data_IF_635152409722
#
_entry.id   IF_635152409722
#
_cell.length_a   1.000
_cell.length_b   1.000
_cell.length_c   1.000
_cell.angle_alpha   90.00
_cell.angle_beta   90.00
_cell.angle_gamma   90.00
#
_symmetry.space_group_name_H-M   'P 1'
#
loop_
_entity.id
_entity.type
_entity.pdbx_description
1 polymer ?
#
# COMPACT_ATOMS: atom_id res chain seq x y z
N UNK A 1 -22.68 14.04 -9.06
CA UNK A 1 -22.98 12.65 -9.56
C UNK A 1 -21.22 12.41 -10.34
N UNK A 2 -20.53 11.26 -10.16
CA UNK A 2 -19.44 10.85 -10.28
C UNK A 2 -19.25 10.55 -12.11
N UNK A 3 -18.31 11.16 -12.41
CA UNK A 3 -18.57 10.89 -14.02
C UNK A 3 -18.17 9.22 -14.45
N UNK A 4 -18.70 8.75 -15.30
CA UNK A 4 -18.53 7.65 -15.86
C UNK A 4 -17.07 7.10 -15.44
N UNK A 5 -16.47 7.57 -16.39
CA UNK A 5 -14.69 7.12 -16.07
C UNK A 5 -14.37 7.08 -14.62
N UNK A 6 -14.55 8.06 -13.91
CA UNK A 6 -13.95 8.44 -12.40
C UNK A 6 -14.81 7.34 -11.52
N UNK A 7 -15.70 6.90 -11.78
CA UNK A 7 -16.25 5.99 -11.08
C UNK A 7 -16.07 4.33 -11.16
N UNK A 8 -15.33 4.48 -12.74
CA UNK A 8 -13.95 2.89 -13.21
C UNK A 8 -13.17 2.61 -12.71
N UNK A 9 -12.39 3.74 -12.43
CA UNK A 9 -11.19 4.42 -11.82
C UNK A 9 -11.00 4.02 -10.64
N UNK A 10 -11.99 4.38 -9.96
CA UNK A 10 -12.38 4.26 -8.14
C UNK A 10 -12.71 3.08 -8.27
N UNK A 11 -13.66 2.30 -8.62
CA UNK A 11 -13.92 1.01 -8.49
C UNK A 11 -12.60 -0.04 -8.88
N UNK A 12 -11.82 0.10 -9.78
CA UNK A 12 -10.68 -0.49 -10.36
C UNK A 12 -9.47 -0.02 -9.29
N UNK A 13 -9.55 0.44 -8.42
CA UNK A 13 -8.85 1.04 -7.32
C UNK A 13 -9.13 0.08 -6.00
N UNK A 14 -10.41 0.29 -5.72
CA UNK A 14 -10.71 -0.43 -4.75
C UNK A 14 -10.67 -2.08 -4.95
N UNK A 15 -11.09 -2.53 -5.81
CA UNK A 15 -10.96 -3.93 -6.27
C UNK A 15 -9.36 -4.39 -5.99
N UNK A 16 -8.34 -3.64 -6.18
CA UNK A 16 -7.02 -4.16 -5.83
C UNK A 16 -6.95 -3.81 -4.50
N UNK A 17 -6.89 -2.85 -3.79
CA UNK A 17 -6.93 -3.10 -2.04
C UNK A 17 -7.50 -4.51 -1.79
N UNK A 18 -9.09 -4.50 -2.36
CA UNK A 18 -9.74 -5.28 -1.78
C UNK A 18 -8.63 -6.99 -1.77
N UNK A 19 -8.01 -7.17 -2.92
CA UNK A 19 -7.52 -8.20 -2.92
C UNK A 19 -5.97 -8.59 -2.19
N UNK A 20 -5.03 -7.10 -1.85
CA UNK A 20 -4.21 -6.71 -1.06
C UNK A 20 -4.79 -7.01 0.60
N UNK A 21 -5.89 -6.54 1.16
CA UNK A 21 -6.45 -6.67 1.97
C UNK A 21 -6.40 -8.53 2.57
N UNK A 22 -7.26 -8.74 1.58
CA UNK A 22 -7.47 -10.74 1.73
C UNK A 22 -6.00 -11.07 1.28
N UNK A 23 -5.03 -10.52 0.86
CA UNK A 23 -3.75 -11.24 1.40
C UNK A 23 -2.95 -10.89 2.12
N UNK A 24 -2.93 -10.08 3.00
CA UNK A 24 -3.04 -9.83 4.51
C UNK A 24 -3.63 -10.45 5.50
N UNK A 25 -4.60 -11.03 5.13
CA UNK A 25 -5.38 -12.57 5.97
C UNK A 25 -4.93 -12.94 5.46
N UNK A 26 -4.71 -14.21 4.80
CA UNK A 26 -3.68 -15.22 4.58
C UNK A 26 -2.35 -14.75 4.99
N UNK A 27 -1.79 -13.99 4.88
CA UNK A 27 0.06 -13.89 6.17
C UNK A 27 -0.57 -14.14 6.97
N UNK A 28 -1.37 -13.53 7.61
CA UNK A 28 -1.57 -13.41 9.00
C UNK A 28 -1.92 -14.87 9.45
N UNK A 29 -2.91 -15.73 8.69
CA UNK A 29 -3.69 -17.23 9.11
C UNK A 29 -2.56 -18.09 8.43
N UNK A 30 -1.37 -18.02 8.21
CA UNK A 30 -0.47 -18.66 7.67
C UNK A 30 1.04 -18.47 8.59
N UNK A 31 0.54 -17.35 9.81
CA UNK A 31 1.57 -17.31 10.56
C UNK A 31 3.12 -16.43 9.58
N UNK A 32 3.20 -15.55 8.95
CA UNK A 32 4.08 -14.93 8.07
C UNK A 32 4.49 -14.00 9.08
N UNK A 33 5.94 -13.95 8.41
CA UNK A 33 6.66 -12.70 9.54
C UNK A 33 6.25 -11.29 9.42
N UNK A 34 6.40 -10.95 10.92
CA UNK A 34 5.62 -9.20 11.21
C UNK A 34 6.26 -8.48 10.10
N UNK A 35 7.57 -8.49 9.90
CA UNK A 35 7.85 -7.72 8.87
C UNK A 35 7.45 -7.46 7.14
N UNK A 36 7.19 -8.96 6.64
CA UNK A 36 6.55 -9.29 5.74
C UNK A 36 5.08 -8.51 5.59
N UNK A 37 4.32 -8.75 7.02
CA UNK A 37 2.86 -8.11 7.31
C UNK A 37 3.00 -6.48 7.07
N UNK A 38 3.63 -6.20 7.65
CA UNK A 38 4.16 -4.40 7.99
C UNK A 38 4.74 -3.79 6.17
N UNK A 39 5.31 -4.39 5.74
CA UNK A 39 5.16 -4.52 4.71
C UNK A 39 4.30 -4.17 3.37
N UNK A 40 3.44 -5.40 3.33
CA UNK A 40 2.09 -5.36 2.34
C UNK A 40 0.85 -4.30 3.44
N UNK A 41 0.95 -3.85 4.59
CA UNK A 41 0.15 -2.98 5.23
C UNK A 41 0.38 -1.68 4.56
N UNK A 42 2.31 -1.42 4.31
CA UNK A 42 2.26 -0.60 3.47
C UNK A 42 2.08 0.00 1.99
N UNK A 43 2.38 -1.17 1.33
CA UNK A 43 1.82 -1.37 0.65
C UNK A 43 -0.01 -0.96 0.04
N UNK A 44 -0.44 -1.49 0.91
CA UNK A 44 -1.66 -1.22 0.77
C UNK A 44 -2.19 0.30 0.99
N UNK A 45 -1.63 0.57 2.40
CA UNK A 45 -1.72 2.39 2.73
C UNK A 45 -1.02 3.23 1.34
N UNK A 46 -0.20 2.88 0.47
CA UNK A 46 0.29 3.15 -0.88
C UNK A 46 -0.64 3.15 -1.39
N UNK A 47 -1.71 2.45 -1.92
CA UNK A 47 -2.73 1.87 -3.08
C UNK A 47 -4.02 2.93 -2.86
N UNK A 48 -4.20 3.16 -1.32
CA UNK A 48 -5.28 4.27 -1.03
C UNK A 48 -5.00 5.73 -1.13
N UNK A 49 -3.66 5.90 -0.64
CA UNK A 49 -2.92 7.07 -1.42
C UNK A 49 -3.04 7.63 -2.88
N UNK A 50 -3.39 6.72 -3.53
CA UNK A 50 -2.82 7.14 -5.28
C UNK A 50 -4.28 8.16 -5.80
N UNK A 51 -4.88 8.30 -4.91
CA UNK A 51 -5.87 9.61 -4.84
C UNK A 51 -5.75 10.87 -5.24
N UNK A 52 -4.81 11.45 -6.42
CA UNK A 52 -4.67 13.04 -6.72
C UNK A 52 -3.00 13.28 -7.07
N UNK A 53 -2.95 13.81 -8.00
CA UNK A 53 -1.52 14.02 -8.79
C UNK A 53 -0.51 14.32 -8.07
N UNK A 54 -0.37 14.49 -6.62
CA UNK A 54 0.88 15.30 -6.35
C UNK A 54 1.55 14.10 -5.03
N UNK A 55 1.25 13.20 -5.15
CA UNK A 55 2.00 12.03 -3.96
C UNK A 55 3.49 11.27 -4.38
N UNK A 56 3.44 11.32 -5.63
CA UNK A 56 4.97 10.46 -6.33
C UNK A 56 6.26 10.77 -5.22
N UNK A 57 6.61 11.54 -4.79
CA UNK A 57 7.52 11.92 -3.69
C UNK A 57 8.18 11.31 -2.49
N UNK A 58 7.01 11.08 -2.03
CA UNK A 58 6.98 10.98 -0.89
C UNK A 58 7.64 9.37 -0.45
N UNK A 59 7.37 8.37 -1.19
CA UNK A 59 8.08 6.57 -0.76
C UNK A 59 8.85 6.87 -1.05
N UNK A 60 9.95 7.27 -1.73
CA UNK A 60 11.30 7.22 -1.92
C UNK A 60 12.25 7.71 -0.74
N UNK A 61 11.77 8.87 -0.09
CA UNK A 61 12.44 9.36 1.10
C UNK A 61 11.92 8.59 2.27
N UNK A 62 10.91 8.25 2.69
CA UNK A 62 10.79 7.53 3.91
C UNK A 62 11.19 5.88 3.80
N UNK A 63 11.16 5.07 2.59
CA UNK A 63 12.07 3.98 2.10
C UNK A 63 13.46 4.47 3.01
N UNK A 64 13.98 5.29 2.13
CA UNK A 64 15.36 5.80 2.45
C UNK A 64 15.88 5.92 4.02
N UNK A 65 14.84 6.53 4.91
CA UNK A 65 14.85 7.02 6.48
C UNK A 65 14.94 5.43 7.27
N UNK A 66 13.96 4.53 6.00
CA UNK A 66 13.84 2.93 6.92
C UNK A 66 15.45 2.37 7.24
N UNK A 67 15.79 2.44 5.36
CA UNK A 67 17.41 2.24 5.08
C UNK A 67 18.44 2.61 6.11
N UNK A 68 18.19 3.88 6.27
CA UNK A 68 19.66 4.74 7.12
C UNK A 68 19.26 4.04 8.63
N UNK A 69 18.38 3.87 8.90
CA UNK A 69 17.82 3.69 10.37
C UNK A 69 18.57 2.08 10.84
N UNK A 70 18.33 1.16 9.86
CA UNK A 70 18.31 -0.10 10.01
C UNK A 70 19.68 -0.57 9.40
N UNK A 71 20.32 0.17 8.39
CA UNK A 71 21.77 0.14 8.23
C UNK A 71 23.42 0.55 8.98
N UNK A 72 22.79 1.03 10.30
CA UNK A 72 23.89 0.79 11.36
C UNK A 72 23.56 0.58 12.40
N UNK A 73 23.83 -0.94 12.41
CA UNK A 73 24.49 -1.79 13.44
C UNK A 73 24.15 -3.28 12.83
#
# INVERSE_FOLDING_TARGET
>A
MLNEDTRAKALGRLRRIEGQVQGLQRMIDNDAYCVDILLQISAVQGALDSGSKSERQQKIEELLDVFARFGGK
#
